data_IF_663519351044
#
_entry.id   IF_663519351044
#
_cell.length_a   1.000
_cell.length_b   1.000
_cell.length_c   1.000
_cell.angle_alpha   90.00
_cell.angle_beta   90.00
_cell.angle_gamma   90.00
#
_symmetry.space_group_name_H-M   'P 1'
#
loop_
_entity.id
_entity.type
_entity.pdbx_description
1 polymer ?
#
# COMPACT_ATOMS: atom_id res chain seq x y z
N UNK A 1 2.37 -9.46 18.20
CA UNK A 1 0.85 -8.81 18.15
C UNK A 1 0.47 -7.48 19.10
N UNK A 2 1.22 -7.00 20.02
CA UNK A 2 0.74 -6.46 20.93
C UNK A 2 1.25 -4.88 20.01
N UNK A 3 2.69 -4.72 19.43
CA UNK A 3 3.14 -3.85 18.70
C UNK A 3 2.26 -3.62 17.58
N UNK A 4 1.76 -4.59 16.54
CA UNK A 4 0.67 -4.58 15.77
C UNK A 4 -0.67 -3.92 16.31
N UNK A 5 -1.32 -4.03 17.59
CA UNK A 5 -2.35 -3.67 18.31
C UNK A 5 -2.26 -2.20 18.42
N UNK A 6 -1.02 -1.94 19.33
CA UNK A 6 -0.68 -0.54 18.81
C UNK A 6 -0.93 0.45 18.15
N UNK A 7 -0.21 -0.28 16.82
CA UNK A 7 -0.46 0.63 15.69
C UNK A 7 -1.71 1.02 15.36
N UNK A 8 -2.55 -0.29 15.16
CA UNK A 8 -3.96 -0.26 14.65
C UNK A 8 -4.68 0.38 15.97
N UNK A 9 -4.41 0.59 17.12
CA UNK A 9 -5.19 0.99 18.29
C UNK A 9 -6.42 -0.26 18.43
N UNK A 10 -5.61 -1.79 18.36
CA UNK A 10 -6.85 -2.90 18.51
C UNK A 10 -7.13 -3.24 20.10
N UNK A 11 -7.83 -3.51 20.69
CA UNK A 11 -7.83 -4.09 22.02
C UNK A 11 -7.70 -5.73 22.33
N UNK A 12 -6.01 -6.05 22.22
CA UNK A 12 -5.13 -7.15 22.59
C UNK A 12 -5.79 -7.76 23.53
N UNK A 13 -6.66 -7.11 24.80
CA UNK A 13 -6.76 -8.27 25.76
C UNK A 13 -8.50 -9.31 25.74
N UNK A 14 -8.54 -8.84 24.52
CA UNK A 14 -9.79 -9.79 23.95
C UNK A 14 -9.04 -11.14 22.90
N UNK A 15 -9.41 -12.48 23.65
CA UNK A 15 -8.63 -13.25 22.95
C UNK A 15 -9.45 -13.47 21.40
N UNK A 16 -10.81 -12.71 21.35
CA UNK A 16 -11.87 -13.10 20.25
C UNK A 16 -10.40 -12.43 18.84
N UNK A 17 -10.17 -11.03 19.39
CA UNK A 17 -9.19 -10.07 18.40
C UNK A 17 -8.17 -10.38 18.35
N UNK A 18 -7.57 -11.25 19.08
CA UNK A 18 -6.03 -11.71 18.98
C UNK A 18 -6.47 -12.72 17.94
N UNK A 19 -7.29 -13.78 17.88
CA UNK A 19 -7.37 -15.05 17.12
C UNK A 19 -7.83 -14.26 16.01
N UNK A 20 -8.28 -13.69 15.23
CA UNK A 20 -8.87 -12.43 14.27
C UNK A 20 -7.29 -12.36 13.57
N UNK A 21 -6.70 -11.39 14.67
CA UNK A 21 -5.42 -10.71 13.67
C UNK A 21 -4.94 -11.79 13.63
N UNK A 22 -4.10 -13.42 14.17
CA UNK A 22 -3.66 -14.08 13.63
C UNK A 22 -4.28 -14.93 11.89
N UNK A 23 -5.38 -15.12 12.00
CA UNK A 23 -6.27 -15.29 10.75
C UNK A 23 -5.95 -14.23 9.60
N UNK A 24 -5.95 -13.65 9.95
CA UNK A 24 -6.06 -12.47 8.80
C UNK A 24 -4.55 -12.59 8.61
N UNK A 25 -3.82 -12.48 9.45
CA UNK A 25 -2.16 -12.42 8.76
C UNK A 25 -1.65 -13.74 8.13
N UNK A 26 -2.14 -14.80 8.33
CA UNK A 26 -2.03 -16.41 8.01
C UNK A 26 -2.83 -16.39 6.56
N UNK A 27 -3.77 -15.61 6.25
CA UNK A 27 -4.83 -15.62 5.26
C UNK A 27 -4.06 -14.59 4.09
N UNK A 28 -3.73 -13.33 4.62
CA UNK A 28 -3.05 -12.16 3.33
C UNK A 28 -1.55 -12.97 3.32
N UNK A 29 -1.18 -13.16 4.26
CA UNK A 29 0.43 -13.66 3.44
C UNK A 29 0.17 -14.61 3.08
N UNK A 30 -0.37 -15.83 2.95
CA UNK A 30 -0.14 -17.04 2.77
C UNK A 30 1.07 -18.00 2.44
N UNK A 31 1.92 -17.28 3.74
CA UNK A 31 3.41 -17.68 4.25
C UNK A 31 3.51 -18.96 4.88
N UNK A 32 4.78 -19.56 4.63
CA UNK A 32 5.25 -20.51 5.56
C UNK A 32 5.17 -19.68 7.33
N UNK A 33 5.35 -20.95 7.77
CA UNK A 33 5.29 -20.36 9.54
C UNK A 33 6.92 -19.02 9.56
N UNK A 34 7.99 -19.70 8.81
CA UNK A 34 8.80 -18.49 9.26
C UNK A 34 8.80 -17.33 8.40
N UNK A 35 8.23 -17.44 7.02
CA UNK A 35 7.46 -15.70 6.54
C UNK A 35 6.27 -15.51 7.28
N UNK A 36 5.74 -16.16 7.91
CA UNK A 36 4.58 -15.38 8.68
C UNK A 36 5.14 -14.64 10.42
N UNK A 37 6.28 -14.90 10.84
CA UNK A 37 7.31 -14.23 11.39
C UNK A 37 7.41 -12.62 11.02
N UNK A 38 7.74 -12.84 9.84
CA UNK A 38 8.57 -11.67 9.01
C UNK A 38 7.36 -11.04 8.66
N UNK A 39 5.97 -11.25 7.80
CA UNK A 39 5.11 -10.58 8.08
C UNK A 39 4.70 -9.86 9.28
N UNK A 40 4.79 -10.64 10.64
CA UNK A 40 4.51 -9.58 11.80
C UNK A 40 5.62 -8.50 11.87
N UNK A 41 6.54 -8.88 11.61
CA UNK A 41 7.51 -7.89 11.79
C UNK A 41 7.14 -6.79 10.77
N UNK A 42 7.31 -7.10 9.47
CA UNK A 42 6.91 -5.46 8.65
C UNK A 42 5.81 -5.37 8.78
N UNK A 43 4.68 -5.49 9.43
CA UNK A 43 3.63 -4.91 9.72
C UNK A 43 3.68 -4.18 10.86
N UNK A 44 3.98 -4.27 11.71
CA UNK A 44 4.88 -3.44 12.94
C UNK A 44 5.39 -2.31 12.05
N UNK A 45 6.53 -2.67 11.28
CA UNK A 45 7.31 -1.29 11.09
C UNK A 45 6.42 -0.33 9.91
N UNK A 46 5.74 -1.04 9.41
CA UNK A 46 5.09 -0.15 7.90
C UNK A 46 3.39 0.56 8.82
N UNK A 47 3.28 -0.26 9.90
CA UNK A 47 1.90 0.09 10.06
C UNK A 47 1.64 1.41 10.57
N UNK A 48 2.50 2.03 11.16
CA UNK A 48 2.36 3.50 11.54
C UNK A 48 1.73 4.54 9.93
N UNK A 49 3.03 3.99 9.12
CA UNK A 49 2.49 5.03 7.30
C UNK A 49 1.05 4.38 7.33
N UNK A 50 0.88 3.29 7.34
CA UNK A 50 -0.20 2.27 6.44
C UNK A 50 -1.51 2.96 7.22
N UNK A 51 -2.01 3.66 8.59
CA UNK A 51 -3.11 3.68 9.01
C UNK A 51 -2.60 5.50 8.78
N UNK A 52 -1.35 6.11 8.67
CA UNK A 52 -1.52 7.91 8.12
C UNK A 52 -2.01 7.68 6.70
N UNK A 53 -1.89 6.65 6.10
CA UNK A 53 -2.12 7.03 5.00
C UNK A 53 -3.84 6.18 5.06
N UNK A 54 -4.36 6.24 5.69
CA UNK A 54 -5.60 5.59 5.87
C UNK A 54 -6.40 4.47 5.53
N UNK A 55 -5.50 3.47 5.42
CA UNK A 55 -5.73 1.54 5.10
C UNK A 55 -6.05 1.47 6.72
N UNK A 56 -6.54 0.10 6.48
CA UNK A 56 -6.95 -0.44 7.47
C UNK A 56 -6.15 -1.72 8.14
N UNK A 57 -6.60 -2.59 8.93
CA UNK A 57 -5.30 -3.55 9.34
C UNK A 57 -5.93 -4.52 8.44
N UNK A 58 -6.30 -4.76 7.34
CA UNK A 58 -6.98 -5.63 6.81
C UNK A 58 -6.25 -5.16 4.89
N UNK A 59 -6.49 -4.34 4.79
CA UNK A 59 -5.75 -3.48 3.40
C UNK A 59 -4.30 -3.38 3.76
N UNK A 60 -3.23 -2.62 4.82
CA UNK A 60 -2.44 -2.92 4.98
C UNK A 60 -1.57 -4.44 5.12
N UNK A 61 -2.15 -5.83 5.39
CA UNK A 61 -1.93 -6.75 4.84
C UNK A 61 -1.77 -6.99 3.81
N UNK A 62 -2.89 -6.87 2.84
CA UNK A 62 -3.29 -6.91 1.30
C UNK A 62 -1.98 -6.36 0.51
N UNK A 63 -1.85 -5.17 1.35
CA UNK A 63 -0.78 -4.22 0.59
C UNK A 63 0.59 -4.81 0.38
N UNK A 64 0.72 -5.56 1.60
CA UNK A 64 2.50 -5.85 2.14
C UNK A 64 2.61 -7.08 1.42
N UNK A 65 1.22 -8.14 1.12
CA UNK A 65 1.61 -9.21 0.53
C UNK A 65 1.01 -9.47 -0.77
N UNK A 66 0.89 -7.82 -1.49
CA UNK A 66 1.42 -7.96 -3.06
C UNK A 66 2.27 -7.83 -3.11
N UNK A 67 3.09 -6.55 -2.46
CA UNK A 67 4.19 -6.14 -2.84
C UNK A 67 5.14 -7.01 -2.63
N UNK A 68 5.03 -8.47 -2.02
CA UNK A 68 5.69 -9.42 -1.29
C UNK A 68 6.31 -10.23 -3.32
N UNK A 69 5.13 -10.07 -3.94
CA UNK A 69 5.18 -10.86 -5.17
C UNK A 69 7.01 -10.30 -5.94
N UNK A 70 6.51 -9.13 -5.90
CA UNK A 70 8.07 -8.12 -6.50
C UNK A 70 9.32 -8.52 -5.24
N UNK A 71 8.90 -8.16 -4.07
CA UNK A 71 10.03 -8.30 -3.51
C UNK A 71 10.36 -9.10 -1.96
N UNK A 72 11.06 -9.77 -2.22
CA UNK A 72 11.11 -11.36 -1.06
C UNK A 72 11.88 -11.26 -0.08
N UNK A 73 12.67 -10.27 0.33
CA UNK A 73 13.23 -9.95 1.37
C UNK A 73 12.67 -9.09 2.00
N UNK A 74 12.79 -9.21 3.55
CA UNK A 74 11.82 -9.15 4.77
C UNK A 74 12.03 -7.50 4.52
N UNK A 75 13.38 -7.38 4.62
CA UNK A 75 13.58 -5.52 5.32
C UNK A 75 13.51 -4.72 4.34
N UNK A 76 13.79 -5.50 2.86
CA UNK A 76 13.40 -5.07 1.59
C UNK A 76 12.38 -4.59 1.73
N UNK A 77 11.32 -5.45 1.43
CA UNK A 77 10.12 -5.27 1.83
C UNK A 77 9.14 -4.35 2.31
N UNK A 78 9.82 -4.02 3.78
CA UNK A 78 9.01 -3.16 4.91
C UNK A 78 9.56 -1.87 4.31
N UNK A 79 10.78 -1.60 3.48
CA UNK A 79 11.08 -0.33 3.11
C UNK A 79 10.60 0.22 1.89
N UNK A 80 9.95 -1.10 0.93
CA UNK A 80 9.40 -0.50 -0.17
C UNK A 80 8.11 -0.64 0.12
N UNK A 81 7.11 -1.08 0.96
CA UNK A 81 6.12 -0.96 1.24
C UNK A 81 5.86 0.47 2.14
N UNK A 82 6.61 0.72 3.01
CA UNK A 82 7.10 2.42 3.92
C UNK A 82 7.09 3.26 2.57
N UNK A 83 7.74 3.14 1.63
CA UNK A 83 7.86 4.37 0.74
C UNK A 83 6.91 4.39 -0.20
N UNK A 84 6.35 3.77 -0.62
CA UNK A 84 5.36 3.31 -1.61
C UNK A 84 4.27 3.95 -0.75
N UNK A 85 3.49 4.25 0.45
CA UNK A 85 2.86 4.83 1.27
C UNK A 85 3.00 6.28 1.25
N UNK A 86 4.17 6.57 1.08
CA UNK A 86 4.55 8.14 1.04
C UNK A 86 3.92 8.97 0.03
N UNK A 87 3.85 8.21 -1.11
CA UNK A 87 2.67 8.93 -1.99
C UNK A 87 1.02 9.76 -1.28
N UNK A 88 0.72 9.23 0.11
CA UNK A 88 -0.64 9.61 0.75
C UNK A 88 0.09 10.19 1.97
N UNK A 89 1.08 10.47 2.73
CA UNK A 89 1.68 10.45 3.57
C UNK A 89 2.80 11.96 3.54
N UNK A 90 3.66 12.14 2.27
CA UNK A 90 4.03 13.16 1.98
C UNK A 90 3.41 13.91 1.12
N UNK A 91 3.14 15.27 1.42
CA UNK A 91 2.47 16.20 0.85
C UNK A 91 2.95 16.89 -0.42
N UNK A 92 4.39 16.96 -0.82
CA UNK A 92 4.71 17.49 -2.08
C UNK A 92 4.84 16.08 -2.86
N UNK A 93 4.69 15.05 -2.31
CA UNK A 93 4.57 13.74 -3.39
C UNK A 93 3.50 13.91 -3.83
N UNK A 94 1.94 13.72 -2.90
CA UNK A 94 0.54 13.85 -3.00
C UNK A 94 0.17 15.33 -4.04
N UNK A 95 0.79 16.18 -3.50
CA UNK A 95 0.24 17.18 -4.28
C UNK A 95 0.59 17.26 -6.18
N UNK A 96 1.73 16.67 -6.08
CA UNK A 96 2.63 16.60 -7.28
C UNK A 96 1.51 15.77 -8.15
N UNK A 97 0.99 14.27 -7.79
CA UNK A 97 0.51 13.49 -8.28
C UNK A 97 -0.53 13.84 -8.77
N UNK A 98 -1.04 14.53 -7.54
CA UNK A 98 -2.85 14.94 -7.82
C UNK A 98 -2.72 15.96 -8.97
N UNK A 99 -2.06 16.82 -9.33
CA UNK A 99 -2.12 17.85 -10.04
C UNK A 99 -1.85 17.33 -11.36
N UNK A 100 -0.60 16.41 -11.57
CA UNK A 100 -0.40 15.46 -13.07
C UNK A 100 -1.50 14.87 -13.30
N UNK A 101 -2.09 14.12 -12.46
CA UNK A 101 -2.84 13.20 -12.73
C UNK A 101 -3.97 13.39 -12.90
N UNK A 102 -4.78 14.74 -12.09
CA UNK A 102 -5.72 15.18 -12.16
C UNK A 102 -6.73 14.15 -11.22
N UNK A 103 -6.05 12.88 -10.45
CA UNK A 103 -6.81 12.34 -9.35
C UNK A 103 -6.87 12.75 -7.89
N UNK A 104 -8.06 12.78 -7.51
CA UNK A 104 -7.90 13.68 -6.59
C UNK A 104 -7.78 12.72 -5.13
N UNK A 105 -7.44 13.16 -3.77
CA UNK A 105 -6.71 12.59 -2.74
C UNK A 105 -7.46 12.50 -1.71
N UNK A 106 -8.67 13.59 -1.40
CA UNK A 106 -9.59 14.04 -0.93
C UNK A 106 -10.99 14.23 -1.36
N UNK A 107 -12.02 14.11 -0.36
CA UNK A 107 -13.29 14.38 -0.95
C UNK A 107 -13.17 15.92 -0.70
N UNK A 108 -14.90 15.88 -1.30
CA UNK A 108 -15.22 17.42 -1.23
C UNK A 108 -15.65 17.88 0.67
N UNK A 109 -15.31 17.01 1.33
CA UNK A 109 -15.36 17.17 3.16
C UNK A 109 -13.90 17.68 3.22
N UNK A 110 -12.85 17.14 2.52
CA UNK A 110 -11.08 17.70 3.20
C UNK A 110 -11.24 15.83 3.70
N UNK A 111 -12.16 15.15 3.68
CA UNK A 111 -11.07 13.86 4.29
C UNK A 111 -10.37 12.73 3.26
N UNK A 112 -9.53 12.33 3.49
CA UNK A 112 -8.84 11.21 2.71
C UNK A 112 -9.91 10.79 1.92
N UNK A 113 -9.71 10.07 0.50
CA UNK A 113 -10.47 9.20 -0.03
C UNK A 113 -9.60 7.99 0.57
N UNK A 114 -10.26 6.68 0.21
CA UNK A 114 -9.59 5.33 0.30
C UNK A 114 -8.49 5.30 -0.63
N UNK A 115 -7.38 4.80 0.19
CA UNK A 115 -6.01 4.66 -1.01
C UNK A 115 -5.89 4.00 -2.12
N UNK A 116 -6.39 2.84 -1.78
CA UNK A 116 -6.80 1.73 -3.07
C UNK A 116 -7.94 2.51 -4.12
N UNK A 117 -8.61 3.11 -4.10
CA UNK A 117 -9.86 3.97 -4.65
C UNK A 117 -8.78 4.98 -5.51
N UNK A 118 -7.77 5.69 -5.10
CA UNK A 118 -6.75 6.78 -5.76
C UNK A 118 -5.85 6.37 -6.50
N UNK A 119 -5.75 4.72 -5.86
CA UNK A 119 -4.68 4.11 -6.90
C UNK A 119 -5.31 3.22 -8.23
N UNK A 120 -6.24 2.78 -7.45
CA UNK A 120 -7.37 2.47 -9.08
C UNK A 120 -7.35 3.38 -10.34
N UNK A 121 -7.66 4.80 -9.69
CA UNK A 121 -8.18 5.56 -10.28
C UNK A 121 -6.62 6.41 -11.27
N UNK A 122 -5.58 6.24 -10.54
CA UNK A 122 -4.28 6.97 -11.07
C UNK A 122 -3.94 5.92 -12.62
N UNK A 123 -4.20 4.48 -12.16
CA UNK A 123 -3.88 2.92 -12.46
C UNK A 123 -5.01 2.98 -14.00
N UNK A 124 -5.90 3.71 -13.94
CA UNK A 124 -7.10 3.52 -14.78
C UNK A 124 -6.59 4.82 -16.07
N UNK A 125 -6.14 5.27 -15.47
CA UNK A 125 -5.42 6.49 -16.95
C UNK A 125 -4.13 6.25 -17.06
N UNK A 126 -3.51 5.36 -16.88
CA UNK A 126 -2.28 4.90 -17.38
C UNK A 126 -2.57 3.78 -18.48
N UNK A 127 -3.70 2.86 -17.81
CA UNK A 127 -4.11 1.98 -18.95
C UNK A 127 -4.76 2.54 -19.72
N UNK A 128 -5.05 3.88 -20.12
CA UNK A 128 -5.89 4.44 -21.27
C UNK A 128 -4.56 5.01 -22.31
N UNK A 129 -3.29 4.98 -21.98
CA UNK A 129 -2.22 5.57 -23.04
C UNK A 129 -2.01 3.65 -23.86
N UNK A 130 -1.74 3.92 -24.74
CA UNK A 130 -1.47 3.10 -26.32
C UNK A 130 -0.13 2.51 -26.03
N UNK A 131 0.70 3.43 -25.31
CA UNK A 131 2.01 2.56 -25.42
C UNK A 131 2.93 2.84 -24.57
N UNK A 132 3.86 1.48 -24.25
CA UNK A 132 4.67 1.88 -22.97
C UNK A 132 5.58 3.21 -22.68
N UNK A 133 5.62 3.56 -23.87
CA UNK A 133 6.86 5.31 -24.27
C UNK A 133 5.61 6.71 -23.83
N UNK A 134 4.54 6.64 -23.83
CA UNK A 134 3.23 7.30 -23.29
C UNK A 134 3.18 7.14 -21.72
N UNK A 135 3.01 5.30 -21.46
CA UNK A 135 2.67 5.64 -20.12
C UNK A 135 4.19 5.48 -19.14
N UNK A 136 5.37 5.51 -19.43
CA UNK A 136 6.48 6.11 -18.87
C UNK A 136 6.38 7.58 -19.16
N UNK A 137 5.99 8.50 -19.81
CA UNK A 137 6.23 9.59 -19.86
C UNK A 137 5.26 10.26 -18.79
N UNK A 138 4.16 9.49 -18.71
CA UNK A 138 2.82 9.93 -17.73
C UNK A 138 3.19 9.87 -16.05
N UNK A 139 3.93 8.63 -16.41
CA UNK A 139 4.71 8.00 -14.55
C UNK A 139 5.73 9.03 -14.49
N UNK A 140 6.80 9.73 -15.61
CA UNK A 140 8.00 10.01 -14.42
C UNK A 140 7.45 11.88 -14.55
N UNK A 141 6.04 12.19 -15.37
CA UNK A 141 5.61 13.90 -15.13
C UNK A 141 4.76 13.69 -13.42
N UNK A 142 4.60 12.49 -12.82
CA UNK A 142 3.58 12.50 -11.92
C UNK A 142 4.36 12.41 -10.62
N UNK A 143 5.36 11.21 -10.65
CA UNK A 143 6.13 10.87 -9.66
C UNK A 143 7.93 11.40 -9.50
N UNK A 144 8.11 11.94 -10.47
CA UNK A 144 9.64 12.16 -10.73
C UNK A 144 10.15 12.48 -9.18
N UNK A 145 9.46 13.62 -8.78
CA UNK A 145 9.81 14.02 -6.99
C UNK A 145 9.60 13.24 -6.43
N UNK A 146 9.55 11.88 -6.16
CA UNK A 146 9.34 10.79 -5.14
C UNK A 146 11.00 9.76 -5.08
N UNK A 147 11.02 9.00 -4.47
CA UNK A 147 12.09 8.24 -3.89
C UNK A 147 12.09 7.05 -4.97
N UNK A 148 13.00 6.71 -5.12
CA UNK A 148 13.33 5.26 -6.39
C UNK A 148 12.77 4.27 -5.70
N UNK A 149 12.15 3.46 -4.39
CA UNK A 149 11.34 2.77 -3.84
C UNK A 149 10.06 3.14 -3.82
N UNK A 150 9.87 4.43 -4.05
CA UNK A 150 8.29 4.99 -3.85
C UNK A 150 7.81 4.34 -5.70
N UNK A 151 8.68 4.79 -6.09
CA UNK A 151 8.73 4.29 -7.79
C UNK A 151 8.29 3.12 -8.20
N UNK A 152 9.32 2.43 -7.67
CA UNK A 152 9.04 0.82 -7.81
C UNK A 152 7.62 0.43 -7.43
N UNK A 153 7.37 0.49 -6.00
CA UNK A 153 6.19 0.14 -5.91
C UNK A 153 5.34 0.95 -6.45
N UNK A 154 5.17 1.94 -7.19
CA UNK A 154 3.70 2.71 -7.77
C UNK A 154 4.04 2.23 -9.34
N UNK A 155 4.98 1.61 -9.64
CA UNK A 155 5.28 1.30 -10.98
C UNK A 155 4.68 -0.27 -11.25
N UNK A 156 4.74 -1.13 -9.66
CA UNK A 156 4.11 -2.42 -9.99
C UNK A 156 2.91 -2.51 -9.40
N UNK A 157 2.14 -1.19 -8.85
CA UNK A 157 0.63 -1.35 -8.30
C UNK A 157 -0.39 -1.17 -9.99
N UNK A 158 0.49 -0.21 -10.54
CA UNK A 158 -0.29 0.55 -11.61
C UNK A 158 -0.19 -0.85 -12.84
N UNK A 159 0.98 -1.54 -12.81
CA UNK A 159 0.99 -2.81 -13.39
C UNK A 159 -0.60 -3.76 -13.90
N UNK A 160 -0.88 -4.02 -14.99
CA UNK A 160 -1.95 -4.54 -15.29
C UNK A 160 -2.85 -5.65 -14.01
N UNK A 161 -3.93 -5.50 -13.73
CA UNK A 161 -4.50 -7.02 -12.51
C UNK A 161 -3.50 -6.60 -11.54
N UNK A 162 -2.48 -5.95 -11.13
CA UNK A 162 -2.10 -6.14 -9.98
C UNK A 162 -3.16 -5.61 -8.64
N UNK A 163 -3.82 -4.20 -8.96
CA UNK A 163 -4.87 -4.00 -8.04
C UNK A 163 -6.15 -4.54 -7.73
N UNK A 164 -6.72 -5.17 -8.73
CA UNK A 164 -7.91 -6.12 -8.89
C UNK A 164 -7.04 -7.24 -7.94
N UNK A 165 -5.90 -7.89 -7.47
CA UNK A 165 -5.96 -8.88 -6.41
C UNK A 165 -5.73 -7.71 -4.76
N UNK A 166 -5.57 -6.72 -4.98
CA UNK A 166 -6.12 -5.98 -3.64
C UNK A 166 -7.17 -6.29 -2.94
N UNK A 167 -8.41 -6.16 -4.04
CA UNK A 167 -9.49 -6.54 -3.35
C UNK A 167 -9.95 -7.97 -3.12
N UNK A 168 -9.06 -8.66 -3.79
CA UNK A 168 -9.62 -10.51 -3.53
C UNK A 168 -8.69 -10.78 -2.20
N UNK A 169 -7.54 -9.79 -1.67
CA UNK A 169 -7.19 -10.24 -0.43
C UNK A 169 -7.54 -9.52 0.87
N UNK A 170 -8.39 -8.43 0.27
CA UNK A 170 -8.87 -7.83 1.16
C UNK A 170 -10.82 -8.14 1.67
#
# INVERSE_FOLDING_TARGET
LSVVGESFKFDLSKAGVAVKLLDQMTVAGRLGKAELEDLSSIVSRVGVNAKSAGLSYTQSLAFIEQLSQMEKEPERLATLADSTLRLFTNQNYLKEAAKVTGVKFYDAKGERRAAFDVLRDIAKKYQKFKTDAERDKAFSQAFAKTDLDTQRGLRYLFSAGVLDNLDKLN
#
